data_IF_473302355282
#
_entry.id   IF_473302355282
#
_cell.length_a   1.000
_cell.length_b   1.000
_cell.length_c   1.000
_cell.angle_alpha   90.00
_cell.angle_beta   90.00
_cell.angle_gamma   90.00
#
_symmetry.space_group_name_H-M   'P 1'
#
loop_
_entity.id
_entity.type
_entity.pdbx_description
1 polymer ?
#
# COMPACT_ATOMS: atom_id res chain seq x y z
N UNK A 1 8.56 -27.44 -4.81
CA UNK A 1 7.61 -27.14 -4.09
C UNK A 1 7.48 -25.53 -5.36
N UNK A 2 5.88 -25.49 -4.92
CA UNK A 2 5.09 -23.77 -5.77
C UNK A 2 6.12 -22.78 -5.40
N UNK A 3 5.86 -21.88 -6.28
CA UNK A 3 7.11 -20.77 -6.00
C UNK A 3 5.96 -19.74 -5.43
N UNK A 4 7.16 -18.74 -3.92
CA UNK A 4 6.28 -18.14 -3.05
C UNK A 4 5.83 -16.90 -4.22
N UNK A 5 4.43 -16.54 -3.80
CA UNK A 5 4.16 -15.31 -4.47
C UNK A 5 5.03 -14.18 -4.06
N UNK A 6 5.12 -13.20 -4.76
CA UNK A 6 5.92 -12.17 -4.60
C UNK A 6 4.77 -10.85 -3.93
N UNK A 7 5.33 -10.09 -2.52
CA UNK A 7 4.05 -9.40 -2.64
C UNK A 7 4.69 -7.94 -2.31
N UNK A 8 4.18 -6.92 -2.63
CA UNK A 8 4.86 -5.55 -2.11
C UNK A 8 3.92 -4.99 -1.18
N UNK A 9 4.35 -4.70 -0.67
CA UNK A 9 4.18 -3.63 0.69
C UNK A 9 3.79 -2.64 0.60
N UNK A 10 2.87 -1.82 0.04
CA UNK A 10 3.16 -0.15 -0.03
C UNK A 10 3.01 0.73 1.38
N UNK A 11 3.69 0.99 2.48
CA UNK A 11 3.56 1.97 2.95
C UNK A 11 4.58 3.25 3.67
N UNK A 12 4.22 4.19 4.11
CA UNK A 12 4.97 5.26 4.71
C UNK A 12 5.65 5.06 6.29
N UNK A 13 6.36 4.49 6.28
CA UNK A 13 6.67 4.18 8.24
C UNK A 13 7.16 5.48 8.28
N UNK A 14 7.55 6.63 7.67
CA UNK A 14 7.69 7.84 8.35
C UNK A 14 6.38 8.47 8.75
N UNK A 15 5.70 8.42 8.24
CA UNK A 15 4.12 8.93 7.93
C UNK A 15 3.82 9.40 9.49
N UNK A 16 3.93 10.57 10.27
CA UNK A 16 3.43 10.93 11.10
C UNK A 16 1.49 11.19 11.55
N UNK A 17 1.51 9.99 11.81
CA UNK A 17 -0.18 10.47 12.43
C UNK A 17 0.11 10.26 13.79
N UNK A 18 -0.78 11.68 13.77
CA UNK A 18 -1.08 11.91 15.32
C UNK A 18 -1.70 11.22 16.35
N UNK A 19 -0.66 10.36 17.03
CA UNK A 19 -0.82 10.00 18.71
C UNK A 19 -1.00 8.32 18.36
N UNK A 20 -0.72 7.80 17.18
CA UNK A 20 -0.45 6.49 16.89
C UNK A 20 0.54 5.79 15.90
N UNK A 21 1.36 5.27 16.14
CA UNK A 21 2.85 4.67 15.86
C UNK A 21 1.95 3.50 14.94
N UNK A 22 1.56 4.22 13.13
CA UNK A 22 1.10 2.83 12.39
C UNK A 22 2.46 1.94 11.88
N UNK A 23 3.16 2.63 12.29
CA UNK A 23 4.79 1.93 11.91
C UNK A 23 4.74 0.80 12.50
N UNK A 24 4.19 0.82 13.87
CA UNK A 24 4.50 -0.77 14.54
C UNK A 24 3.39 -1.81 14.22
N UNK A 25 2.10 -1.61 13.69
CA UNK A 25 1.33 -2.29 13.17
C UNK A 25 1.87 -2.36 11.72
N UNK A 26 2.11 -2.20 10.95
CA UNK A 26 3.17 -2.68 9.58
C UNK A 26 4.33 -3.86 9.77
N UNK A 27 4.95 -2.77 10.73
CA UNK A 27 5.83 -3.74 10.71
C UNK A 27 5.88 -5.45 11.39
N UNK A 28 4.54 -5.38 12.41
CA UNK A 28 3.80 -6.68 12.82
C UNK A 28 3.12 -7.45 11.61
N UNK A 29 3.01 -6.50 10.82
CA UNK A 29 2.05 -7.67 9.72
C UNK A 29 2.82 -8.19 8.93
N UNK A 30 4.14 -7.42 8.18
CA UNK A 30 5.04 -7.71 7.17
C UNK A 30 6.27 -9.20 7.72
N UNK A 31 5.75 -8.96 9.42
CA UNK A 31 6.76 -10.17 10.22
C UNK A 31 6.25 -11.27 10.16
N UNK A 32 4.87 -11.17 9.76
CA UNK A 32 3.77 -12.48 9.39
C UNK A 32 4.04 -13.11 8.13
N UNK A 33 3.27 -12.02 6.95
CA UNK A 33 3.59 -11.89 6.00
C UNK A 33 4.68 -12.96 5.17
N UNK A 34 5.66 -12.29 5.94
CA UNK A 34 7.12 -13.09 5.15
C UNK A 34 7.04 -14.65 5.39
N UNK A 35 6.18 -14.89 6.03
CA UNK A 35 6.36 -16.89 6.13
C UNK A 35 5.77 -17.06 5.30
N UNK A 36 5.09 -16.76 4.20
CA UNK A 36 4.02 -16.95 3.52
C UNK A 36 4.60 -16.72 2.01
N UNK A 37 4.79 -15.49 1.91
CA UNK A 37 5.42 -14.59 0.70
C UNK A 37 6.65 -13.58 0.38
N UNK A 38 7.65 -14.04 -0.67
CA UNK A 38 8.61 -13.19 -1.03
C UNK A 38 7.85 -11.77 -0.66
N UNK A 39 8.28 -10.98 0.14
CA UNK A 39 8.07 -9.58 0.64
C UNK A 39 8.65 -8.89 0.14
N UNK A 40 8.41 -7.07 -0.05
CA UNK A 40 9.25 -5.99 -0.04
C UNK A 40 8.53 -4.89 0.27
N UNK A 41 8.94 -4.11 1.05
CA UNK A 41 8.14 -2.62 1.89
C UNK A 41 8.83 -1.86 0.56
N UNK A 42 7.88 -0.80 0.12
CA UNK A 42 8.32 0.57 -0.49
C UNK A 42 7.36 1.36 -0.16
N UNK A 43 8.14 3.04 -0.66
CA UNK A 43 7.24 4.32 -0.45
C UNK A 43 5.91 4.33 -0.72
N UNK A 44 5.06 5.12 -1.09
CA UNK A 44 3.78 4.69 -2.09
C UNK A 44 4.13 5.88 -3.38
N UNK A 45 5.14 6.85 -3.58
CA UNK A 45 6.04 7.47 -4.14
C UNK A 45 6.66 6.14 -5.07
N UNK A 46 7.16 5.15 -5.12
CA UNK A 46 7.93 4.44 -5.69
C UNK A 46 7.47 3.43 -6.09
N UNK A 47 6.42 2.75 -6.24
CA UNK A 47 5.04 2.17 -5.84
C UNK A 47 4.97 1.48 -7.48
N UNK A 48 4.47 2.61 -7.96
CA UNK A 48 4.36 2.79 -9.78
C UNK A 48 5.57 2.21 -10.43
N UNK A 49 6.86 2.19 -9.89
CA UNK A 49 7.84 1.09 -10.75
C UNK A 49 8.16 0.02 -10.03
N UNK A 50 7.44 0.01 -9.33
CA UNK A 50 8.02 -1.78 -8.45
C UNK A 50 7.04 -2.58 -9.27
N UNK A 51 5.89 -2.12 -9.72
CA UNK A 51 5.09 -3.41 -9.89
C UNK A 51 4.91 -4.41 -10.73
N UNK A 52 5.95 -4.28 -11.45
CA UNK A 52 6.13 -5.32 -12.78
C UNK A 52 7.02 -6.54 -12.12
N UNK A 53 7.57 -6.40 -10.69
CA UNK A 53 8.55 -7.39 -10.55
C UNK A 53 7.29 -8.05 -9.42
N UNK A 54 6.05 -8.11 -8.44
CA UNK A 54 4.96 -8.62 -7.79
C UNK A 54 3.58 -8.81 -8.64
N UNK A 55 3.54 -10.49 -8.02
CA UNK A 55 2.15 -10.99 -8.08
C UNK A 55 0.78 -10.47 -7.49
N UNK A 56 1.22 -9.41 -6.10
CA UNK A 56 -0.06 -8.83 -5.47
C UNK A 56 0.46 -7.70 -4.88
N UNK A 57 0.08 -6.72 -4.26
CA UNK A 57 0.33 -5.20 -3.76
C UNK A 57 -0.56 -4.93 -2.66
N UNK A 58 -0.42 -5.13 -1.63
CA UNK A 58 -1.10 -4.44 0.06
C UNK A 58 -0.50 -2.71 0.21
N UNK A 59 -1.47 -2.18 0.10
CA UNK A 59 -1.73 -0.37 0.09
C UNK A 59 -1.95 0.00 2.16
N UNK A 60 -1.30 0.29 2.92
CA UNK A 60 -1.55 0.55 4.13
C UNK A 60 -1.06 1.85 4.58
N UNK A 61 -1.50 2.55 5.38
CA UNK A 61 -0.45 3.91 6.32
C UNK A 61 0.40 4.36 5.40
N UNK A 62 -0.07 5.04 4.32
CA UNK A 62 0.58 5.68 2.85
C UNK A 62 0.28 7.46 3.04
N UNK A 63 0.04 8.10 4.33
CA UNK A 63 -0.77 8.91 4.36
C UNK A 63 -1.99 9.21 3.64
N UNK A 64 -2.50 10.58 3.51
CA UNK A 64 -3.87 10.66 3.08
C UNK A 64 -3.03 11.26 1.51
N UNK A 65 -3.67 10.20 0.43
CA UNK A 65 -3.13 10.38 -1.63
C UNK A 65 -3.28 12.18 -1.70
N UNK A 66 -4.31 12.53 -0.78
CA UNK A 66 -3.82 14.40 -1.00
C UNK A 66 -2.80 14.81 -1.18
N UNK A 67 -1.87 14.42 -0.49
CA UNK A 67 -0.67 14.94 -1.52
C UNK A 67 0.73 14.38 -1.99
N UNK A 68 -0.20 13.45 -2.71
CA UNK A 68 0.82 12.46 -3.77
C UNK A 68 -0.69 12.05 -4.55
N UNK A 69 -1.09 12.68 -5.03
CA UNK A 69 -2.41 12.49 -6.44
C UNK A 69 -1.97 11.88 -7.16
N UNK A 70 -1.21 12.50 -8.06
CA UNK A 70 -0.09 11.94 -9.52
C UNK A 70 0.35 10.98 -9.18
N UNK A 71 0.97 10.48 -8.24
CA UNK A 71 1.64 9.21 -7.95
C UNK A 71 0.77 8.26 -7.98
N UNK A 72 -0.22 8.52 -7.21
CA UNK A 72 -1.23 7.40 -6.71
C UNK A 72 -2.38 7.20 -8.10
N UNK A 73 -2.27 8.08 -9.03
CA UNK A 73 -3.20 7.78 -10.18
C UNK A 73 -1.83 7.42 -11.03
N UNK A 74 -0.78 7.75 -11.56
CA UNK A 74 0.00 6.61 -12.11
C UNK A 74 -0.02 5.31 -11.73
N UNK A 75 0.02 4.86 -10.26
CA UNK A 75 -0.19 3.84 -9.79
C UNK A 75 -1.30 2.62 -10.22
N UNK A 76 -2.41 3.22 -10.04
CA UNK A 76 -3.55 2.81 -10.34
C UNK A 76 -3.05 2.96 -11.99
N UNK A 77 -2.98 3.37 -12.91
CA UNK A 77 -3.24 3.24 -13.93
C UNK A 77 -2.10 1.72 -14.58
N UNK A 78 -1.28 1.55 -13.48
CA UNK A 78 0.05 0.98 -13.94
C UNK A 78 -0.45 -0.53 -13.53
N UNK A 79 -1.08 -0.36 -12.02
CA UNK A 79 -2.09 -1.73 -11.58
C UNK A 79 -2.79 -2.04 -12.54
N UNK A 80 -3.35 -1.40 -13.25
CA UNK A 80 -4.19 -1.29 -14.23
C UNK A 80 -3.81 -2.21 -15.28
N UNK A 81 -2.84 -1.49 -15.92
CA UNK A 81 -2.29 -2.10 -17.18
C UNK A 81 -1.71 -3.35 -17.31
N UNK A 82 -0.83 -3.45 -15.59
CA UNK A 82 -0.34 -4.98 -15.94
C UNK A 82 -1.35 -5.87 -15.18
N UNK A 83 -2.31 -5.79 -14.99
CA UNK A 83 -3.05 -6.30 -14.04
C UNK A 83 -2.95 -6.79 -12.73
N UNK A 84 -2.19 -6.71 -11.96
CA UNK A 84 -1.91 -6.58 -10.82
C UNK A 84 -3.23 -6.83 -9.72
N UNK A 85 -3.04 -7.79 -8.80
CA UNK A 85 -3.80 -7.62 -7.92
C UNK A 85 -3.41 -6.91 -6.30
N UNK A 86 -4.91 -6.11 -6.55
CA UNK A 86 -4.62 -4.66 -5.02
C UNK A 86 -5.16 -5.62 -3.94
N UNK A 87 -4.45 -5.72 -3.25
CA UNK A 87 -5.86 -6.26 -1.52
C UNK A 87 -6.66 -4.74 -1.25
N UNK A 88 -6.24 -3.82 -1.72
CA UNK A 88 -7.10 -2.48 -1.27
C UNK A 88 -7.92 -2.14 -2.39
N UNK A 89 -9.40 -1.54 -2.01
CA UNK A 89 -10.23 -1.31 -3.19
C UNK A 89 -9.67 -0.08 -3.83
N UNK A 90 -9.41 -0.13 -5.28
CA UNK A 90 -8.91 1.06 -5.59
C UNK A 90 -9.90 1.84 -5.70
N UNK A 91 -11.12 2.04 -5.35
CA UNK A 91 -12.54 2.46 -5.17
C UNK A 91 -12.47 3.61 -4.22
N UNK A 92 -11.16 3.61 -3.31
CA UNK A 92 -10.69 4.63 -2.60
C UNK A 92 -11.68 5.32 -1.69
N UNK A 93 -12.78 4.60 -0.98
CA UNK A 93 -14.22 5.14 -0.03
C UNK A 93 -13.29 5.37 1.55
N UNK A 94 -12.15 4.67 1.84
CA UNK A 94 -11.50 4.46 3.14
C UNK A 94 -10.46 5.50 3.42
N UNK A 95 -9.59 6.14 2.38
CA UNK A 95 -8.62 6.84 3.26
C UNK A 95 -8.70 8.15 2.63
N UNK A 96 -9.08 8.33 1.24
CA UNK A 96 -9.41 9.33 0.39
C UNK A 96 -9.79 10.30 0.37
N UNK A 97 -10.80 10.98 1.62
CA UNK A 97 -11.47 11.83 2.04
C UNK A 97 -11.33 12.10 3.31
N UNK A 98 -9.47 12.94 3.90
CA UNK A 98 -9.30 12.42 4.98
C UNK A 98 -10.17 13.13 6.03
N UNK A 99 -10.05 11.77 7.27
CA UNK A 99 -11.01 12.20 8.34
C UNK A 99 -12.28 12.95 8.43
N UNK A 100 -12.69 12.88 7.76
CA UNK A 100 -14.06 13.54 7.64
C UNK A 100 -15.64 12.32 7.42
N UNK A 101 -15.21 10.96 8.19
CA UNK A 101 -16.58 10.45 8.91
C UNK A 101 -16.29 10.22 10.11
N UNK A 102 -16.36 11.08 11.26
CA UNK A 102 -17.02 11.49 11.89
C UNK A 102 -17.93 12.80 12.55
N UNK A 103 -18.90 12.82 11.59
CA UNK A 103 -20.09 13.27 12.38
C UNK A 103 -21.35 13.66 11.12
N UNK A 104 -22.27 13.22 11.72
CA UNK A 104 -23.57 12.70 11.46
C UNK A 104 -23.58 11.32 10.62
#
# INVERSE_FOLDING_TARGET
MPARPRLLYVTDLAYPARGRRYCDEDVFLTSRLRADFDLALCHPLDAAALLDGFDAVVVRNSGPVLHHQEAYDAFRARATALGIRVYNPLTGRADMVGKQYCWT
#
